data_IF_153753699859
#
_entry.id   IF_153753699859
#
_cell.length_a   1.000
_cell.length_b   1.000
_cell.length_c   1.000
_cell.angle_alpha   90.00
_cell.angle_beta   90.00
_cell.angle_gamma   90.00
#
_symmetry.space_group_name_H-M   'P 1'
#
loop_
_entity.id
_entity.type
_entity.pdbx_description
1 polymer ?
#
# COMPACT_ATOMS: atom_id res chain seq x y z
N UNK A 1 -22.83 1.54 -9.73
CA UNK A 1 -22.03 1.03 -8.30
C UNK A 1 -22.00 1.52 -7.45
N UNK A 2 -22.59 0.90 -6.48
CA UNK A 2 -22.77 1.29 -4.69
C UNK A 2 -21.52 2.03 -4.70
N UNK A 3 -22.14 2.95 -3.56
CA UNK A 3 -21.00 4.23 -3.81
C UNK A 3 -20.30 3.53 -2.32
N UNK A 4 -18.95 2.97 -2.90
CA UNK A 4 -17.95 2.80 -1.98
C UNK A 4 -17.15 4.08 -0.66
N UNK A 5 -18.17 4.72 -0.11
CA UNK A 5 -18.07 5.77 0.66
C UNK A 5 -18.45 5.85 1.79
N UNK A 6 -19.37 4.20 2.08
CA UNK A 6 -19.56 3.99 3.72
C UNK A 6 -19.70 2.55 4.04
N UNK A 7 -19.68 2.10 4.74
CA UNK A 7 -19.59 0.58 5.66
C UNK A 7 -20.41 0.87 6.82
N UNK A 8 -21.48 0.05 6.73
CA UNK A 8 -22.71 -0.02 7.84
C UNK A 8 -23.27 1.62 8.12
N UNK A 9 -23.42 2.46 7.27
CA UNK A 9 -24.16 3.56 6.93
C UNK A 9 -23.28 4.71 7.54
N UNK A 10 -21.95 4.63 7.80
CA UNK A 10 -21.14 5.11 8.35
C UNK A 10 -19.66 5.39 7.37
N UNK A 11 -19.17 6.56 7.16
CA UNK A 11 -18.14 7.04 6.28
C UNK A 11 -17.16 6.55 6.59
N UNK A 12 -16.24 6.00 5.66
CA UNK A 12 -15.44 5.30 5.54
C UNK A 12 -14.30 5.73 6.32
N UNK A 13 -14.00 7.55 6.09
CA UNK A 13 -13.09 8.02 6.80
C UNK A 13 -12.94 7.84 8.14
N UNK A 14 -14.51 7.90 8.38
CA UNK A 14 -14.60 7.57 10.23
C UNK A 14 -14.15 6.81 10.63
N UNK A 15 -14.70 5.49 9.78
CA UNK A 15 -13.81 3.98 10.28
C UNK A 15 -12.35 4.12 10.55
N UNK A 16 -11.40 4.79 9.22
CA UNK A 16 -10.45 4.78 9.04
C UNK A 16 -9.50 5.57 10.65
N UNK A 17 -9.81 7.10 10.64
CA UNK A 17 -9.66 7.74 11.99
C UNK A 17 -10.50 6.80 13.37
N UNK A 18 -11.38 6.19 13.41
CA UNK A 18 -11.61 5.53 14.81
C UNK A 18 -10.50 4.33 14.98
N UNK A 19 -10.26 3.22 13.82
CA UNK A 19 -9.72 2.11 13.90
C UNK A 19 -8.04 2.40 14.23
N UNK A 20 -7.04 3.66 13.85
CA UNK A 20 -5.97 3.96 13.78
C UNK A 20 -5.82 4.97 15.18
N UNK A 21 -5.07 4.35 16.31
CA UNK A 21 -4.71 5.11 17.38
C UNK A 21 -3.88 6.49 16.84
N UNK A 22 -4.27 7.29 17.43
CA UNK A 22 -4.20 9.49 16.97
C UNK A 22 -4.32 9.55 16.18
N UNK A 23 -5.22 8.78 15.33
CA UNK A 23 -5.57 9.41 13.89
C UNK A 23 -6.25 10.54 14.74
N UNK A 24 -6.31 11.72 13.76
CA UNK A 24 -7.61 12.92 13.82
C UNK A 24 -8.24 12.69 12.40
N UNK A 25 -9.48 12.84 12.46
CA UNK A 25 -10.78 12.69 11.32
C UNK A 25 -10.81 13.73 10.08
N UNK A 26 -9.24 14.85 10.65
CA UNK A 26 -8.80 15.73 9.60
C UNK A 26 -8.14 15.22 9.18
N UNK A 27 -6.98 14.62 9.35
CA UNK A 27 -5.60 14.53 8.90
C UNK A 27 -6.03 13.97 7.50
N UNK A 28 -4.91 14.01 6.47
CA UNK A 28 -5.22 13.59 5.09
C UNK A 28 -4.51 12.19 5.78
N UNK A 29 -5.63 11.36 4.90
CA UNK A 29 -5.26 9.54 5.04
C UNK A 29 -3.81 9.22 4.03
N UNK A 30 -3.40 8.51 4.19
CA UNK A 30 -2.61 7.67 3.08
C UNK A 30 -2.05 6.52 3.54
N UNK A 31 -3.35 5.74 2.38
CA UNK A 31 -3.03 4.10 2.06
C UNK A 31 -1.81 3.35 1.77
N UNK A 32 -1.52 2.79 2.29
CA UNK A 32 -0.04 1.77 2.11
C UNK A 32 -0.30 0.46 1.55
N UNK A 33 -0.20 -0.12 0.04
CA UNK A 33 -0.69 -0.90 -0.16
C UNK A 33 0.51 -1.82 -0.32
N UNK A 34 0.61 -2.90 -0.01
CA UNK A 34 2.10 -3.77 0.02
C UNK A 34 2.08 -5.56 0.50
N UNK A 35 2.74 -6.35 0.54
CA UNK A 35 2.65 -7.48 0.72
C UNK A 35 3.08 -7.77 2.01
N UNK A 36 1.75 -8.29 2.63
CA UNK A 36 2.14 -8.68 4.27
C UNK A 36 2.75 -9.98 4.71
N UNK A 37 3.00 -10.70 3.37
CA UNK A 37 4.13 -11.85 3.39
C UNK A 37 4.63 -12.16 2.61
N UNK A 38 5.76 -12.65 2.79
CA UNK A 38 6.72 -13.54 1.71
C UNK A 38 5.90 -14.36 1.12
N UNK A 39 6.41 -14.57 -0.29
CA UNK A 39 6.09 -15.71 -1.29
C UNK A 39 6.91 -17.37 -0.44
N UNK A 40 5.88 -17.95 -0.04
CA UNK A 40 6.43 -19.35 0.80
C UNK A 40 6.64 -20.82 -0.28
N UNK A 41 7.46 -20.73 -0.80
CA UNK A 41 7.68 -22.00 -2.11
C UNK A 41 7.11 -23.22 -0.77
N UNK A 42 7.09 -23.79 0.34
CA UNK A 42 6.34 -24.68 0.68
C UNK A 42 4.67 -24.85 0.13
N UNK A 43 4.18 -23.96 -0.25
CA UNK A 43 2.88 -23.95 -0.99
C UNK A 43 2.87 -24.57 -2.03
N UNK A 44 3.86 -24.65 -2.76
CA UNK A 44 3.68 -25.22 -4.17
C UNK A 44 5.02 -26.86 -3.67
N UNK A 45 5.70 -26.97 -2.72
CA UNK A 45 6.66 -27.73 -2.89
C UNK A 45 6.48 -28.43 -1.32
N UNK A 46 5.39 -29.06 -0.53
CA UNK A 46 5.03 -28.79 0.27
C UNK A 46 6.10 -29.88 1.47
N UNK A 47 6.64 -31.00 0.73
CA UNK A 47 7.89 -31.63 0.55
C UNK A 47 9.34 -31.45 1.03
N UNK A 48 9.50 -30.44 0.32
CA UNK A 48 11.14 -29.67 -0.01
C UNK A 48 11.17 -29.07 0.99
N UNK A 49 11.96 -28.43 1.81
CA UNK A 49 12.22 -27.58 3.06
C UNK A 49 13.00 -26.31 2.56
N UNK A 50 12.56 -25.99 1.71
CA UNK A 50 13.10 -24.40 0.90
C UNK A 50 13.15 -23.24 1.75
N UNK A 51 13.88 -22.37 2.13
CA UNK A 51 13.82 -21.39 2.95
C UNK A 51 13.52 -20.63 2.34
N UNK A 52 12.32 -19.30 3.56
CA UNK A 52 12.15 -17.97 2.58
C UNK A 52 12.92 -17.28 2.27
N UNK A 53 12.58 -16.65 1.22
CA UNK A 53 13.59 -15.72 0.44
C UNK A 53 13.89 -14.33 1.62
N UNK A 54 14.64 -13.75 1.30
CA UNK A 54 15.64 -12.22 1.81
C UNK A 54 14.66 -11.62 1.06
N UNK A 55 14.50 -10.44 2.21
CA UNK A 55 13.33 -9.26 1.45
C UNK A 55 13.42 -8.38 2.79
N UNK A 56 13.62 -7.10 1.82
CA UNK A 56 14.09 -5.73 3.00
C UNK A 56 13.35 -5.19 3.85
N UNK A 57 11.46 -5.12 3.52
CA UNK A 57 10.89 -5.65 4.30
C UNK A 57 10.20 -6.64 5.56
N UNK A 58 11.04 -7.88 5.51
CA UNK A 58 11.14 -8.70 6.50
C UNK A 58 11.76 -8.42 7.95
N UNK A 59 11.16 -8.79 8.82
CA UNK A 59 11.65 -7.97 10.33
C UNK A 59 13.07 -7.97 10.62
N UNK A 60 13.86 -8.24 10.75
CA UNK A 60 15.40 -7.53 11.06
C UNK A 60 15.34 -7.91 12.96
N UNK A 61 15.43 -8.81 13.33
CA UNK A 61 15.37 -9.29 15.02
C UNK A 61 15.42 -10.32 15.37
N UNK A 62 16.12 -10.42 16.14
CA UNK A 62 16.31 -12.52 17.10
C UNK A 62 14.77 -12.42 17.65
N UNK A 63 14.09 -13.34 16.80
CA UNK A 63 12.60 -14.06 17.35
C UNK A 63 11.21 -13.51 16.84
N UNK A 64 11.79 -12.69 15.72
CA UNK A 64 10.29 -11.85 14.74
C UNK A 64 10.49 -13.09 13.66
N UNK A 65 9.20 -13.37 13.26
CA UNK A 65 8.98 -14.61 12.33
C UNK A 65 9.05 -13.84 10.75
N UNK A 66 10.00 -14.36 9.72
CA UNK A 66 10.62 -13.62 8.99
C UNK A 66 9.74 -13.43 8.05
N UNK A 67 7.97 -13.96 8.09
CA UNK A 67 6.60 -13.94 7.33
C UNK A 67 5.94 -12.45 7.92
N UNK A 68 6.69 -11.92 9.40
CA UNK A 68 5.97 -10.80 9.79
C UNK A 68 5.93 -9.30 9.53
N UNK A 69 5.82 -9.37 8.07
CA UNK A 69 6.26 -7.96 6.84
C UNK A 69 5.10 -7.13 6.99
N UNK A 70 3.46 -7.37 7.76
CA UNK A 70 2.20 -6.36 8.03
C UNK A 70 3.09 -5.65 9.21
N UNK A 71 3.73 -5.91 10.21
CA UNK A 71 4.15 -5.62 11.30
C UNK A 71 5.19 -4.62 11.21
N UNK A 72 6.29 -4.94 9.97
CA UNK A 72 6.81 -4.28 9.43
C UNK A 72 6.33 -2.85 8.62
N UNK A 73 5.33 -2.86 7.59
CA UNK A 73 4.34 -1.58 7.42
C UNK A 73 3.56 -1.29 8.40
N UNK A 74 3.44 -1.99 9.38
CA UNK A 74 2.87 -0.77 10.42
C UNK A 74 3.91 0.24 10.83
N UNK A 75 4.83 -0.22 11.60
CA UNK A 75 6.10 0.60 11.80
C UNK A 75 6.36 1.16 10.48
N UNK A 76 5.98 0.93 9.40
CA UNK A 76 6.66 2.20 8.30
C UNK A 76 5.72 3.51 8.21
N UNK A 77 4.23 3.20 8.26
CA UNK A 77 3.17 3.74 8.47
C UNK A 77 3.22 5.04 9.92
N UNK A 78 3.83 4.45 10.99
CA UNK A 78 3.64 4.78 12.37
C UNK A 78 4.75 6.36 12.11
N UNK A 79 6.03 5.88 11.60
CA UNK A 79 7.12 6.51 11.29
C UNK A 79 6.72 8.08 10.35
N UNK A 80 5.90 7.40 9.18
CA UNK A 80 5.36 8.26 7.94
C UNK A 80 4.80 9.37 8.71
N UNK A 81 3.71 8.75 9.10
CA UNK A 81 2.48 9.38 10.44
C UNK A 81 3.38 10.25 11.07
N UNK A 82 4.44 10.22 11.68
CA UNK A 82 5.63 10.99 12.54
C UNK A 82 6.28 12.35 12.31
N UNK A 83 6.30 11.95 10.86
CA UNK A 83 6.98 13.14 10.11
C UNK A 83 6.81 13.77 9.53
N UNK A 84 4.95 13.60 9.31
CA UNK A 84 4.71 14.35 8.28
C UNK A 84 3.28 14.70 8.70
N UNK A 85 2.74 14.32 9.66
CA UNK A 85 1.89 15.00 10.41
C UNK A 85 0.34 14.27 9.49
N UNK A 86 0.53 13.63 8.63
CA UNK A 86 -0.62 12.81 8.10
C UNK A 86 -1.00 11.50 8.72
N UNK A 87 -2.02 10.49 8.63
CA UNK A 87 -2.27 9.29 9.00
C UNK A 87 -2.00 8.50 7.97
N UNK A 88 -0.93 8.01 7.69
CA UNK A 88 -1.08 6.50 6.98
C UNK A 88 -1.10 5.16 7.33
N UNK A 89 -1.52 4.06 7.15
CA UNK A 89 -2.07 3.21 7.54
C UNK A 89 -2.26 2.12 6.15
N UNK A 90 -2.20 0.77 6.66
CA UNK A 90 -2.50 -0.27 5.70
C UNK A 90 -3.88 -1.05 6.22
N UNK A 91 -4.73 -1.72 5.19
CA UNK A 91 -5.70 -2.07 5.43
C UNK A 91 -6.64 -2.48 6.31
N UNK A 92 -5.28 -4.00 7.19
CA UNK A 92 -5.83 -4.39 8.35
C UNK A 92 -5.70 -3.50 9.70
N UNK A 93 -4.89 -1.99 9.92
CA UNK A 93 -5.56 -1.45 10.56
C UNK A 93 -7.01 -1.09 11.28
N UNK A 94 -7.58 -1.40 9.54
CA UNK A 94 -9.42 -0.48 9.64
C UNK A 94 -10.02 -1.47 10.01
N UNK A 95 -10.53 -1.46 11.27
CA UNK A 95 -12.04 -2.77 11.72
C UNK A 95 -13.23 -2.70 10.77
N UNK A 96 -13.09 -2.58 9.26
CA UNK A 96 -13.68 -3.31 8.50
C UNK A 96 -13.47 -4.79 8.30
N UNK A 97 -14.37 -5.48 8.68
CA UNK A 97 -14.16 -7.42 8.39
C UNK A 97 -14.15 -7.39 6.87
N UNK A 98 -13.63 -8.27 5.87
CA UNK A 98 -13.78 -8.72 5.56
C UNK A 98 -14.63 -9.63 5.25
N UNK A 99 -15.81 -9.83 3.68
CA UNK A 99 -16.84 -10.69 4.30
C UNK A 99 -16.07 -12.51 4.46
N UNK A 100 -15.43 -12.62 4.11
CA UNK A 100 -15.29 -13.99 4.69
C UNK A 100 -14.37 -14.25 6.25
N UNK A 101 -13.71 -13.37 6.55
CA UNK A 101 -13.72 -12.86 8.20
C UNK A 101 -15.22 -12.58 8.89
N UNK A 102 -16.05 -12.06 8.55
CA UNK A 102 -17.53 -11.78 9.01
C UNK A 102 -17.58 -13.25 9.14
N UNK A 103 -17.82 -14.23 8.18
CA UNK A 103 -18.05 -15.25 7.92
C UNK A 103 -17.45 -16.23 8.96
N UNK A 104 -16.91 -16.32 9.03
CA UNK A 104 -15.26 -17.16 9.61
C UNK A 104 -15.63 -16.88 11.21
N UNK A 105 -15.84 -15.56 12.00
CA UNK A 105 -16.39 -14.80 12.96
C UNK A 105 -17.86 -15.00 13.15
N UNK A 106 -18.86 -15.13 12.81
CA UNK A 106 -20.33 -15.36 12.89
C UNK A 106 -20.30 -13.89 12.97
N UNK A 107 -19.75 -12.43 12.44
CA UNK A 107 -20.40 -11.20 12.71
C UNK A 107 -21.92 -11.25 12.04
N UNK A 108 -22.38 -10.01 12.66
CA UNK A 108 -23.83 -9.63 12.32
C UNK A 108 -23.66 -8.79 10.85
N UNK A 109 -22.79 -8.01 10.86
CA UNK A 109 -21.98 -7.24 9.45
C UNK A 109 -22.02 -7.95 8.45
N UNK A 110 -21.94 -7.71 6.97
CA UNK A 110 -21.54 -8.72 6.34
C UNK A 110 -20.48 -8.96 5.48
N UNK A 111 -19.37 -7.55 6.00
CA UNK A 111 -18.63 -7.41 5.35
C UNK A 111 -18.24 -7.19 4.16
N UNK A 112 -16.84 -6.89 3.59
CA UNK A 112 -16.54 -6.19 2.59
C UNK A 112 -15.58 -7.16 1.76
N UNK A 113 -15.71 -7.31 0.34
CA UNK A 113 -15.10 -8.08 -0.44
C UNK A 113 -14.03 -6.90 -0.47
N UNK A 114 -12.58 -7.92 -0.36
CA UNK A 114 -11.41 -7.18 -0.02
C UNK A 114 -11.50 -6.13 -1.00
N UNK A 115 -11.50 -6.23 -2.49
CA UNK A 115 -10.94 -5.36 -3.68
C UNK A 115 -11.96 -3.66 -3.60
N UNK A 116 -13.26 -4.13 -2.52
CA UNK A 116 -13.81 -3.17 -2.69
C UNK A 116 -13.60 -2.28 -1.46
N UNK A 117 -13.19 -2.95 -0.49
CA UNK A 117 -12.19 -2.13 0.59
C UNK A 117 -11.44 -1.58 0.63
N UNK A 118 -10.01 -2.43 -0.17
CA UNK A 118 -8.82 -1.42 -0.71
C UNK A 118 -9.42 -0.21 -1.76
N UNK A 119 -10.46 -0.91 -2.81
CA UNK A 119 -11.08 1.03 -3.08
C UNK A 119 -11.75 2.07 -2.45
N UNK A 120 -12.45 1.38 -1.39
CA UNK A 120 -12.97 2.36 -0.35
C UNK A 120 -12.04 3.29 0.38
N UNK A 121 -10.77 2.59 1.28
CA UNK A 121 -10.05 2.98 1.49
C UNK A 121 -9.19 3.96 0.83
N UNK A 122 -8.84 3.47 -0.22
CA UNK A 122 -8.03 4.11 -1.50
C UNK A 122 -9.04 5.56 -2.13
N UNK A 123 -10.23 5.60 -1.37
CA UNK A 123 -11.26 6.64 -2.03
C UNK A 123 -11.23 7.86 -0.72
N UNK A 124 -11.61 7.09 0.61
CA UNK A 124 -11.05 8.01 1.90
C UNK A 124 -9.72 8.55 2.38
N UNK A 125 -8.48 8.23 1.26
CA UNK A 125 -7.76 8.63 1.15
C UNK A 125 -6.73 9.60 0.35
N UNK A 126 -6.03 10.46 1.04
CA UNK A 126 -5.73 12.12 0.20
C UNK A 126 -4.60 11.16 -0.49
N UNK A 127 -3.69 10.16 0.11
CA UNK A 127 -2.59 10.03 -1.01
C UNK A 127 -2.69 7.96 -0.94
N UNK A 128 -2.22 7.24 -2.20
CA UNK A 128 -2.07 6.06 -2.29
C UNK A 128 -0.65 5.32 -2.79
N UNK A 129 -0.17 4.78 -2.04
CA UNK A 129 1.30 3.86 -2.03
C UNK A 129 1.09 2.69 -2.10
N UNK A 130 1.64 2.01 -3.32
CA UNK A 130 1.84 0.90 -3.70
C UNK A 130 3.38 -0.03 -3.34
N UNK A 131 3.63 -1.05 -2.44
CA UNK A 131 5.27 -0.92 -2.31
C UNK A 131 4.74 -2.92 -3.02
N UNK A 132 6.16 -3.08 -4.06
CA UNK A 132 6.77 -4.41 -4.14
C UNK A 132 8.15 -4.68 -4.17
N UNK A 133 8.03 -5.76 -3.40
CA UNK A 133 9.48 -6.42 -3.24
C UNK A 133 9.30 -7.56 -3.88
N UNK A 134 10.10 -8.04 -4.32
CA UNK A 134 10.64 -9.34 -5.34
C UNK A 134 10.12 -10.41 -4.20
N UNK A 135 10.44 -10.43 -3.11
CA UNK A 135 9.92 -11.63 -2.52
C UNK A 135 8.60 -11.60 -2.01
N UNK A 136 8.00 -10.32 -1.91
CA UNK A 136 6.28 -10.40 -0.99
C UNK A 136 5.99 -11.19 -1.96
N UNK A 137 4.70 -11.46 -1.30
CA UNK A 137 3.26 -12.18 -2.49
C UNK A 137 2.41 -10.90 -2.30
N UNK A 138 3.01 -10.64 -3.54
CA UNK A 138 2.28 -9.29 -4.30
C UNK A 138 1.04 -9.32 -4.97
N UNK A 139 0.35 -10.51 -5.38
CA UNK A 139 -0.57 -10.51 -6.00
C UNK A 139 -1.71 -9.56 -5.66
N UNK A 140 -1.69 -9.77 -4.25
CA UNK A 140 -3.22 -8.43 -3.63
C UNK A 140 -2.87 -6.74 -4.02
N UNK A 141 -1.71 -6.59 -3.59
CA UNK A 141 -0.79 -5.65 -4.42
C UNK A 141 -0.87 -4.86 -5.69
N UNK A 142 -0.65 -6.04 -6.43
CA UNK A 142 -0.78 -5.87 -8.33
C UNK A 142 -2.36 -5.82 -8.48
N UNK A 143 -3.30 -6.76 -7.71
CA UNK A 143 -4.73 -6.49 -8.23
C UNK A 143 -5.29 -5.29 -8.00
N UNK A 144 -4.67 -4.46 -6.98
CA UNK A 144 -5.09 -3.16 -6.08
C UNK A 144 -4.41 -2.29 -7.35
N UNK A 145 -3.19 -1.96 -7.47
CA UNK A 145 -2.49 -1.20 -8.73
C UNK A 145 -3.13 -1.23 -9.70
N UNK A 146 -3.91 -2.52 -10.18
CA UNK A 146 -5.07 -2.42 -11.35
C UNK A 146 -6.05 -1.17 -11.44
N UNK A 147 -6.95 -2.24 -10.00
CA UNK A 147 -8.45 -1.47 -9.83
C UNK A 147 -8.55 -0.75 -9.49
N UNK A 148 -7.82 0.49 -8.33
CA UNK A 148 -7.80 1.51 -7.70
C UNK A 148 -7.91 2.07 -8.93
N UNK A 149 -6.56 3.02 -9.56
CA UNK A 149 -6.33 3.63 -10.59
C UNK A 149 -7.62 4.04 -11.68
N UNK A 150 -7.95 2.59 -11.74
CA UNK A 150 -9.10 2.50 -12.96
C UNK A 150 -10.58 3.16 -12.64
N UNK A 151 -10.57 2.26 -11.11
CA UNK A 151 -11.71 3.12 -10.13
C UNK A 151 -11.86 4.87 -10.63
N UNK A 152 -10.71 5.11 -10.45
CA UNK A 152 -10.31 7.02 -10.42
C UNK A 152 -10.09 6.94 -12.04
N UNK A 153 -10.29 6.42 -12.46
CA UNK A 153 -10.36 6.81 -14.24
C UNK A 153 -9.49 7.58 -14.50
N UNK A 154 -7.92 6.82 -14.01
CA UNK A 154 -6.68 8.05 -14.20
C UNK A 154 -6.14 8.10 -16.01
N UNK A 155 -7.05 6.95 -16.47
CA UNK A 155 -6.50 7.00 -18.32
C UNK A 155 -7.41 8.29 -18.91
N UNK A 156 -8.17 8.64 -18.48
CA UNK A 156 -8.92 9.12 -18.68
C UNK A 156 -8.58 10.82 -18.75
N UNK A 157 -7.44 11.72 -19.32
CA UNK A 157 -6.83 12.42 -18.74
C UNK A 157 -7.78 13.87 -18.78
N UNK A 158 -9.04 14.19 -18.84
CA UNK A 158 -10.46 15.00 -19.53
C UNK A 158 -11.08 14.47 -17.86
N UNK A 159 -11.15 13.63 -17.61
CA UNK A 159 -12.73 12.74 -16.86
C UNK A 159 -12.19 12.12 -15.58
N UNK A 160 -10.62 12.14 -15.43
CA UNK A 160 -10.27 11.18 -14.21
C UNK A 160 -10.75 11.87 -12.67
N UNK A 161 -11.06 11.27 -11.97
CA UNK A 161 -11.69 11.33 -10.82
C UNK A 161 -10.73 12.03 -9.71
N UNK A 162 -9.45 11.77 -9.86
CA UNK A 162 -7.77 12.50 -9.15
C UNK A 162 -6.89 12.48 -9.94
N UNK A 163 -5.91 13.66 -9.42
CA UNK A 163 -4.50 13.68 -9.75
C UNK A 163 -3.63 12.34 -9.66
N UNK A 164 -3.48 11.74 -10.14
CA UNK A 164 -1.95 10.57 -10.70
C UNK A 164 -1.11 10.90 -9.84
N UNK A 165 -0.79 12.04 -9.49
CA UNK A 165 0.68 12.66 -8.68
C UNK A 165 -0.02 11.99 -6.99
N UNK A 166 -1.18 11.72 -6.95
CA UNK A 166 -1.38 11.35 -5.30
C UNK A 166 -1.21 9.75 -5.14
N UNK A 167 -1.01 9.11 -6.31
CA UNK A 167 -0.74 7.46 -6.45
C UNK A 167 1.07 7.48 -6.21
N UNK A 168 1.43 6.93 -5.87
CA UNK A 168 2.68 6.02 -6.36
C UNK A 168 3.22 4.63 -6.05
N UNK A 169 4.07 4.19 -7.00
CA UNK A 169 4.57 2.51 -6.86
C UNK A 169 6.30 2.79 -6.58
N UNK A 170 5.98 2.28 -5.62
CA UNK A 170 7.36 2.27 -4.43
C UNK A 170 7.97 0.27 -5.56
N UNK A 171 8.82 0.32 -6.00
CA UNK A 171 9.64 -1.07 -5.91
C UNK A 171 11.18 -1.18 -5.55
N UNK A 172 10.85 -2.56 -5.11
CA UNK A 172 12.46 -2.32 -4.45
C UNK A 172 13.84 -2.54 -5.67
N UNK A 173 14.77 -2.48 -5.42
CA UNK A 173 15.51 -2.48 -6.08
C UNK A 173 17.23 -2.78 -5.35
N UNK A 174 18.18 -2.45 -6.45
CA UNK A 174 19.47 -2.45 -5.98
C UNK A 174 20.50 -1.17 -6.15
N UNK A 175 21.27 -0.98 -5.40
CA UNK A 175 22.08 0.91 -5.96
C UNK A 175 23.16 0.33 -6.58
N UNK A 176 23.08 0.18 -7.76
CA UNK A 176 24.56 0.65 -8.56
C UNK A 176 24.94 1.82 -8.34
N UNK A 177 26.56 1.51 -8.15
CA UNK A 177 27.17 3.26 -8.18
C UNK A 177 27.72 3.53 -10.15
N UNK A 178 27.05 4.26 -10.72
CA UNK A 178 27.67 4.54 -11.44
C UNK A 178 28.51 5.96 -11.75
N UNK A 179 29.32 5.95 -13.39
CA UNK A 179 30.16 7.30 -12.82
C UNK A 179 29.47 8.81 -13.21
N UNK A 180 28.17 8.52 -13.62
CA UNK A 180 27.05 9.32 -13.72
C UNK A 180 26.03 9.31 -12.18
N UNK A 181 26.50 9.01 -11.14
CA UNK A 181 25.54 9.22 -10.39
C UNK A 181 25.05 7.46 -9.82
N UNK A 182 24.30 7.69 -8.66
CA UNK A 182 23.65 6.53 -8.17
C UNK A 182 22.59 5.73 -9.54
N UNK A 183 22.70 4.73 -9.67
CA UNK A 183 21.76 3.72 -11.13
C UNK A 183 21.16 2.98 -9.69
N UNK A 184 19.50 2.67 -10.03
CA UNK A 184 19.01 1.79 -8.83
C UNK A 184 18.25 0.72 -10.45
N UNK A 185 18.90 -1.00 -9.93
CA UNK A 185 18.64 -1.57 -11.42
C UNK A 185 17.28 -2.53 -10.32
N UNK A 186 16.19 -2.15 -11.28
CA UNK A 186 15.17 -2.82 -10.44
C UNK A 186 15.15 -4.52 -9.85
N UNK A 187 14.83 -4.93 -8.67
CA UNK A 187 14.59 -6.56 -8.11
C UNK A 187 13.60 -6.78 -8.17
N UNK A 188 12.23 -6.24 -7.95
CA UNK A 188 11.09 -6.58 -8.49
C UNK A 188 10.33 -5.91 -9.82
N UNK A 189 10.36 -7.22 -10.71
CA UNK A 189 9.62 -6.58 -11.97
C UNK A 189 8.31 -7.19 -12.21
N UNK A 190 7.39 -6.56 -12.93
CA UNK A 190 6.37 -7.03 -13.54
C UNK A 190 5.69 -6.06 -14.88
N UNK A 191 5.30 -6.92 -15.90
CA UNK A 191 5.44 -5.80 -17.25
C UNK A 191 4.34 -5.13 -17.15
N UNK A 192 3.17 -5.89 -16.29
CA UNK A 192 1.87 -5.27 -15.90
C UNK A 192 2.14 -3.80 -14.89
N UNK A 193 3.30 -3.93 -13.72
CA UNK A 193 3.53 -2.54 -13.11
C UNK A 193 4.48 -1.58 -13.82
N UNK A 194 5.19 -2.34 -14.46
CA UNK A 194 6.24 -1.47 -15.01
C UNK A 194 6.01 -0.93 -16.34
N UNK A 195 4.86 -0.70 -16.91
CA UNK A 195 4.42 0.36 -17.59
C UNK A 195 2.61 1.17 -16.48
N UNK A 196 2.69 1.18 -15.79
CA UNK A 196 1.90 1.72 -14.81
C UNK A 196 1.84 3.67 -15.10
N UNK A 197 2.73 3.83 -14.96
CA UNK A 197 3.63 5.39 -15.77
C UNK A 197 2.29 5.81 -16.94
N UNK A 198 3.06 4.68 -18.07
CA UNK A 198 2.87 4.95 -19.28
C UNK A 198 0.75 4.80 -19.44
N UNK A 199 0.39 3.34 -18.58
CA UNK A 199 -0.76 3.59 -18.51
C UNK A 199 -1.52 4.51 -18.09
N UNK A 200 -1.54 4.92 -16.45
CA UNK A 200 -2.38 6.01 -15.19
C UNK A 200 -1.38 7.38 -15.04
N UNK A 201 0.01 7.18 -15.81
CA UNK A 201 0.57 8.73 -15.19
C UNK A 201 0.74 8.41 -13.74
N UNK A 202 0.95 7.16 -13.19
CA UNK A 202 1.75 7.04 -11.80
C UNK A 202 2.64 7.05 -11.61
N UNK A 203 3.67 8.08 -10.41
CA UNK A 203 4.92 7.80 -10.34
C UNK A 203 5.52 6.77 -9.96
N UNK A 204 6.67 6.56 -10.42
CA UNK A 204 7.19 5.30 -9.90
C UNK A 204 8.68 5.24 -9.03
N UNK A 205 9.29 5.11 -8.08
CA UNK A 205 10.17 5.07 -7.07
C UNK A 205 10.43 4.31 -6.80
N UNK A 206 11.92 3.54 -6.55
CA UNK A 206 13.06 2.69 -5.88
C UNK A 206 13.57 2.90 -4.57
N UNK A 207 13.42 1.47 -4.25
CA UNK A 207 14.30 1.84 -2.50
C UNK A 207 15.13 0.34 -2.75
N UNK A 208 15.83 0.32 -1.73
CA UNK A 208 16.28 -1.30 -1.35
C UNK A 208 16.80 -1.30 -0.10
N UNK A 209 16.08 -0.46 1.05
CA UNK A 209 15.69 -0.95 2.40
C UNK A 209 14.36 -0.44 2.64
N UNK A 210 14.34 -0.60 3.85
CA UNK A 210 13.20 -0.01 5.08
C UNK A 210 13.55 1.47 5.22
N UNK A 211 14.78 2.05 4.92
CA UNK A 211 14.44 3.12 5.71
C UNK A 211 14.37 4.04 4.09
N UNK A 212 14.96 3.71 3.37
CA UNK A 212 15.05 4.26 1.86
C UNK A 212 13.54 4.20 1.73
N UNK A 213 13.06 3.35 1.55
CA UNK A 213 11.29 3.31 1.51
C UNK A 213 10.55 4.08 2.28
N UNK A 214 11.15 4.51 3.85
CA UNK A 214 10.21 5.73 4.77
C UNK A 214 10.62 6.94 4.11
N UNK A 215 11.77 7.05 3.63
CA UNK A 215 12.24 8.57 2.88
C UNK A 215 11.21 8.88 1.89
N UNK A 216 11.26 7.59 0.99
CA UNK A 216 10.43 7.73 -0.06
C UNK A 216 9.20 8.18 -0.31
N UNK A 217 8.44 7.58 1.48
CA UNK A 217 6.88 7.62 1.25
C UNK A 217 6.87 8.86 2.01
N UNK A 218 7.76 9.55 2.82
CA UNK A 218 7.78 10.76 3.81
C UNK A 218 8.07 12.17 2.16
N UNK A 219 8.56 11.80 1.18
CA UNK A 219 8.57 13.44 0.34
C UNK A 219 7.63 12.77 -0.52
N UNK A 220 7.07 11.59 -0.82
CA UNK A 220 6.21 11.52 -1.86
C UNK A 220 4.65 12.34 -1.29
N UNK A 221 4.83 11.79 0.10
CA UNK A 221 3.47 12.59 0.91
C UNK A 221 3.84 14.22 1.15
N UNK A 222 5.14 14.97 1.53
CA UNK A 222 4.94 16.11 1.52
C UNK A 222 5.44 16.46 0.12
N UNK A 223 5.62 16.41 -0.87
CA UNK A 223 5.32 16.59 -2.25
C UNK A 223 4.35 16.81 -2.97
N UNK A 224 3.15 16.37 -2.70
CA UNK A 224 2.39 15.71 -3.42
C UNK A 224 1.14 15.28 -2.80
N UNK A 225 0.80 14.57 -1.42
CA UNK A 225 -0.26 14.35 -0.88
C UNK A 225 -0.72 15.50 -0.16
N UNK A 226 0.17 15.59 1.15
CA UNK A 226 -0.52 17.34 1.93
C UNK A 226 -0.90 18.58 0.54
N UNK A 227 0.12 18.65 -0.29
CA UNK A 227 -0.32 20.12 -1.00
C UNK A 227 -1.71 19.78 -1.87
N UNK A 228 -1.74 18.76 -2.30
CA UNK A 228 -2.76 18.19 -3.42
C UNK A 228 -4.25 17.94 -2.45
N UNK A 229 -3.79 17.89 -1.29
CA UNK A 229 -5.20 17.59 -0.11
C UNK A 229 -6.18 18.75 0.14
N UNK A 230 -4.83 19.79 0.35
CA UNK A 230 -5.64 20.83 0.59
C UNK A 230 -5.96 22.39 -0.61
N UNK A 231 -6.35 21.59 -1.52
CA UNK A 231 -6.68 22.04 -3.02
C UNK A 231 -8.28 21.55 -2.61
N UNK A 232 -8.69 23.13 -3.01
CA UNK A 232 -10.62 22.86 -3.11
C UNK A 232 -10.74 22.26 -4.28
#
# INVERSE_FOLDING_TARGET
MTALTEYEGRPIEEWVARSIPDADRNDAFVFLMGPYRLLDPAYLYPNDGYPLPPDPLAPRGNGAAPDAIEATLRTICDRVSAETGTTAFIASDVEIPTRREAERQDLEEPGMPVIDQSVALAKASAGNAFVFTKAGLTTGAGAEAGAIPEHFRLRDAEHRLRDPRTFCIFAEAEKASAESGTVYEPRFSSASIDEMDDAYDLRFRYFVDREELVERLIDFVESYVVPLASQP
#
